data_IF_073783955517
#
_entry.id   IF_073783955517
#
_cell.length_a   1.000
_cell.length_b   1.000
_cell.length_c   1.000
_cell.angle_alpha   90.00
_cell.angle_beta   90.00
_cell.angle_gamma   90.00
#
_symmetry.space_group_name_H-M   'P 1'
#
loop_
_entity.id
_entity.type
_entity.pdbx_description
1 polymer ?
#
# COMPACT_ATOMS: atom_id res chain seq x y z
N UNK A 1 6.11 -10.21 38.40
CA UNK A 1 6.18 -10.07 37.19
C UNK A 1 6.24 -8.43 36.77
N UNK A 2 7.73 -8.19 36.27
CA UNK A 2 8.40 -6.94 36.17
C UNK A 2 7.34 -5.60 35.29
N UNK A 3 6.92 -6.12 34.20
CA UNK A 3 6.35 -5.36 33.40
C UNK A 3 4.85 -4.71 33.83
N UNK A 4 4.64 -5.71 34.95
CA UNK A 4 3.37 -5.15 36.27
C UNK A 4 3.26 -4.60 36.97
N UNK A 5 4.69 -4.39 37.69
CA UNK A 5 5.48 -3.84 38.36
C UNK A 5 6.09 -2.67 38.27
N UNK A 6 6.74 -2.15 37.15
CA UNK A 6 7.37 -1.03 36.83
C UNK A 6 6.75 -0.27 36.59
N UNK A 7 5.18 -0.02 36.03
CA UNK A 7 4.47 0.47 35.42
C UNK A 7 3.11 1.38 37.19
N UNK A 8 3.61 0.93 38.44
CA UNK A 8 2.56 0.59 39.58
C UNK A 8 1.46 1.37 39.10
N UNK A 9 0.73 0.14 38.94
CA UNK A 9 -0.83 -0.23 38.61
C UNK A 9 -1.26 0.83 37.49
N UNK A 10 -0.20 1.43 36.39
CA UNK A 10 -0.98 1.86 35.23
C UNK A 10 -0.60 0.68 34.00
N UNK A 11 -1.26 -0.22 34.17
CA UNK A 11 -1.51 -1.53 33.08
C UNK A 11 -2.66 -1.16 32.45
N UNK A 12 -2.71 -1.55 31.18
CA UNK A 12 -3.85 -2.04 30.19
C UNK A 12 -3.50 -2.71 29.41
N UNK A 13 -4.20 -3.54 29.05
CA UNK A 13 -4.18 -4.71 27.87
C UNK A 13 -3.75 -3.83 26.14
N UNK A 14 -4.32 -2.70 26.47
CA UNK A 14 -4.35 -2.08 24.87
C UNK A 14 -3.31 -0.77 24.71
N UNK A 15 -3.25 -0.24 26.25
CA UNK A 15 -2.02 0.78 26.29
C UNK A 15 -0.96 0.53 25.63
N UNK A 16 -0.30 1.01 25.24
CA UNK A 16 0.94 1.56 23.99
C UNK A 16 1.61 2.13 24.94
N UNK A 17 2.84 2.05 25.29
CA UNK A 17 3.96 2.42 26.60
C UNK A 17 4.61 2.44 25.54
N UNK A 18 5.34 2.12 25.14
CA UNK A 18 6.45 2.13 24.10
C UNK A 18 6.30 2.98 22.84
N UNK A 19 5.29 3.34 22.37
CA UNK A 19 4.33 4.08 21.27
C UNK A 19 4.70 3.05 19.86
N UNK A 20 5.14 1.94 19.37
CA UNK A 20 5.39 1.19 18.84
C UNK A 20 3.90 0.69 18.28
N UNK A 21 2.69 1.07 19.09
CA UNK A 21 1.23 0.09 19.04
C UNK A 21 1.30 -1.15 19.30
N UNK A 22 2.18 -1.68 20.10
CA UNK A 22 2.16 -3.27 20.77
C UNK A 22 1.94 -3.06 21.78
N UNK A 23 0.93 -2.98 22.57
CA UNK A 23 0.23 -3.08 24.20
C UNK A 23 0.57 -4.75 24.66
N UNK A 24 1.32 -4.78 25.77
CA UNK A 24 1.27 -5.51 26.71
C UNK A 24 0.70 -7.05 27.42
N UNK A 25 0.56 -7.98 27.44
CA UNK A 25 -0.28 -8.71 26.84
C UNK A 25 0.43 -9.82 28.84
N UNK A 26 -0.65 -10.02 29.75
CA UNK A 26 -0.90 -11.24 30.36
C UNK A 26 -1.22 -11.72 29.59
N UNK A 27 -0.81 -13.47 30.38
CA UNK A 27 -2.09 -14.63 29.91
C UNK A 27 -2.69 -15.26 30.88
N UNK A 28 -3.85 -15.88 30.69
CA UNK A 28 -4.90 -16.37 31.76
C UNK A 28 -3.78 -17.39 32.45
N UNK A 29 -4.23 -17.45 33.76
CA UNK A 29 -3.89 -17.91 34.99
C UNK A 29 -2.62 -17.58 35.67
N UNK A 30 -2.42 -16.40 35.24
CA UNK A 30 -1.72 -15.58 35.76
C UNK A 30 -1.85 -15.26 37.25
N UNK A 31 -0.98 -15.06 38.48
CA UNK A 31 -0.86 -15.00 39.79
C UNK A 31 -1.41 -13.66 40.51
N UNK A 32 -1.04 -12.45 39.40
CA UNK A 32 -0.46 -11.03 39.82
C UNK A 32 -2.57 -10.60 39.82
N UNK A 33 -2.60 -9.33 40.72
CA UNK A 33 -4.06 -9.30 40.55
C UNK A 33 -4.08 -7.98 39.96
N UNK A 34 -3.27 -7.54 39.13
CA UNK A 34 -3.82 -6.38 38.12
C UNK A 34 -3.57 -7.59 36.34
N UNK A 35 -3.48 -8.50 36.52
CA UNK A 35 -2.98 -9.39 35.39
C UNK A 35 -4.23 -9.24 34.74
N UNK A 36 -5.69 -9.61 35.10
CA UNK A 36 -6.76 -9.59 34.79
C UNK A 36 -7.78 -8.34 33.96
N UNK A 37 -8.16 -9.08 32.65
CA UNK A 37 -8.58 -8.07 31.99
C UNK A 37 -9.65 -8.73 30.97
N UNK A 38 -10.74 -8.33 30.14
CA UNK A 38 -11.93 -8.97 30.09
C UNK A 38 -11.98 -8.38 28.32
N UNK A 39 -11.76 -9.46 27.60
CA UNK A 39 -11.57 -8.67 26.07
C UNK A 39 -12.67 -8.70 25.37
N UNK A 40 -13.17 -8.20 24.47
CA UNK A 40 -14.45 -8.07 23.80
C UNK A 40 -14.43 -7.14 22.20
N UNK A 41 -15.42 -7.95 21.32
CA UNK A 41 -15.38 -7.36 20.07
C UNK A 41 -15.81 -5.76 19.97
N UNK A 42 -16.69 -5.44 20.91
CA UNK A 42 -17.19 -3.86 20.67
C UNK A 42 -15.79 -2.69 21.04
N UNK A 43 -16.19 -1.94 20.93
CA UNK A 43 -15.64 -0.71 21.39
C UNK A 43 -14.75 -0.54 22.77
N UNK A 44 -13.68 0.06 22.48
CA UNK A 44 -12.65 -0.16 24.41
C UNK A 44 -12.06 0.57 24.46
N UNK A 45 -11.55 1.28 25.13
CA UNK A 45 -10.20 1.47 26.05
C UNK A 45 -8.84 0.94 25.98
N UNK A 46 -7.62 2.08 26.19
CA UNK A 46 -6.83 1.09 26.36
C UNK A 46 -6.64 -0.20 27.76
N UNK A 47 -8.13 0.01 28.86
CA UNK A 47 -8.01 -0.88 30.09
C UNK A 47 -8.59 -1.95 29.77
N UNK A 48 -9.40 -2.14 28.24
CA UNK A 48 -10.17 -2.95 28.03
C UNK A 48 -11.76 -2.69 28.57
N UNK A 49 -12.20 -1.38 28.67
CA UNK A 49 -13.56 -1.24 29.45
C UNK A 49 -14.23 -0.55 28.32
N UNK A 50 -16.15 -0.63 28.38
CA UNK A 50 -16.52 -0.69 27.26
C UNK A 50 -16.48 0.49 27.14
N UNK A 51 -16.80 0.92 25.66
CA UNK A 51 -16.71 2.80 25.11
C UNK A 51 -17.20 2.45 23.77
N UNK A 52 -17.92 3.36 24.01
CA UNK A 52 -18.72 3.89 22.16
C UNK A 52 -18.49 5.59 21.83
N UNK A 53 -17.37 6.21 22.16
CA UNK A 53 -17.12 7.16 22.51
C UNK A 53 -15.96 7.52 21.30
N UNK A 54 -16.21 8.04 20.20
CA UNK A 54 -15.75 8.54 18.83
C UNK A 54 -14.10 8.68 19.13
N UNK A 55 -13.82 9.28 19.92
CA UNK A 55 -12.65 9.73 19.98
C UNK A 55 -11.50 8.88 20.39
N UNK A 56 -11.91 7.42 21.52
CA UNK A 56 -11.27 6.31 21.84
C UNK A 56 -11.42 5.52 21.02
N UNK A 57 -12.45 5.41 19.94
CA UNK A 57 -12.17 4.58 18.76
C UNK A 57 -11.17 4.74 17.75
N UNK A 58 -11.09 6.24 17.51
CA UNK A 58 -10.01 6.90 16.62
C UNK A 58 -8.97 6.43 17.30
N UNK A 59 -8.32 7.08 18.41
CA UNK A 59 -7.04 6.42 19.33
C UNK A 59 -7.17 5.27 18.94
N UNK A 60 -7.89 4.22 19.25
CA UNK A 60 -7.58 2.43 18.79
C UNK A 60 -7.30 2.15 17.42
N UNK A 61 -7.78 2.96 17.03
CA UNK A 61 -7.91 2.62 15.29
C UNK A 61 -6.19 3.05 14.98
N UNK A 62 -5.66 4.04 15.15
CA UNK A 62 -4.22 5.11 14.69
C UNK A 62 -3.50 3.70 15.76
N UNK A 63 -3.70 3.44 16.98
CA UNK A 63 -3.18 2.16 17.32
C UNK A 63 -2.30 1.19 16.56
N UNK A 64 -3.47 0.59 16.18
CA UNK A 64 -3.25 -0.82 15.41
C UNK A 64 -2.69 -0.37 13.87
N UNK A 65 -3.17 0.77 13.18
CA UNK A 65 -2.22 1.36 12.03
C UNK A 65 -0.43 1.65 12.39
N UNK A 66 -0.33 2.08 13.66
CA UNK A 66 1.05 2.20 13.97
C UNK A 66 1.49 0.81 14.22
N UNK A 67 0.88 -0.01 14.90
CA UNK A 67 1.40 -1.64 15.52
C UNK A 67 1.53 -2.04 13.72
N UNK A 68 0.90 -2.22 12.59
CA UNK A 68 1.32 -2.65 11.70
C UNK A 68 2.29 -2.25 11.08
N UNK A 69 2.54 -0.48 11.02
CA UNK A 69 3.60 -0.22 10.54
C UNK A 69 4.51 -0.91 11.39
N UNK A 70 4.87 -0.72 12.64
CA UNK A 70 6.12 -1.51 13.33
C UNK A 70 6.14 -2.67 13.24
N UNK A 71 5.22 -3.50 12.53
CA UNK A 71 5.40 -5.04 12.34
C UNK A 71 6.52 -5.22 11.35
N UNK A 72 6.58 -3.85 10.15
CA UNK A 72 7.68 -3.92 8.87
C UNK A 72 8.61 -4.48 9.60
N UNK A 73 9.25 -4.61 10.91
CA UNK A 73 10.27 -4.54 11.65
C UNK A 73 10.80 -5.90 11.90
N UNK A 74 9.46 -6.61 12.16
CA UNK A 74 9.66 -8.04 12.86
C UNK A 74 9.06 -9.48 11.68
N UNK A 75 8.38 -9.04 10.79
CA UNK A 75 7.84 -9.90 9.74
C UNK A 75 9.05 -10.10 9.27
N UNK A 76 9.25 -11.56 8.30
CA UNK A 76 10.45 -12.46 7.63
C UNK A 76 10.57 -11.30 6.54
N UNK A 77 11.74 -10.77 6.73
CA UNK A 77 12.24 -10.78 5.25
C UNK A 77 12.28 -11.22 4.23
N UNK A 78 11.86 -10.48 2.94
CA UNK A 78 11.77 -11.21 2.00
C UNK A 78 13.13 -11.60 1.22
N UNK A 79 12.94 -12.89 0.22
CA UNK A 79 14.57 -13.60 0.00
C UNK A 79 15.15 -13.19 -1.37
N UNK A 80 16.25 -12.17 -1.49
CA UNK A 80 16.70 -11.53 -2.54
C UNK A 80 17.69 -12.61 -3.48
N UNK A 81 17.38 -12.82 -4.13
CA UNK A 81 18.31 -13.56 -5.13
C UNK A 81 19.00 -12.79 -6.52
N UNK A 82 20.12 -12.66 -6.56
CA UNK A 82 20.63 -11.56 -7.13
C UNK A 82 21.78 -11.98 -8.68
N UNK A 83 21.33 -11.52 -9.71
CA UNK A 83 22.49 -11.70 -10.70
C UNK A 83 23.28 -10.58 -11.08
N UNK A 84 24.59 -10.98 -11.53
CA UNK A 84 25.32 -9.39 -11.76
C UNK A 84 24.87 -9.47 -13.10
N UNK A 85 24.61 -8.12 -13.45
CA UNK A 85 24.28 -7.04 -14.54
C UNK A 85 22.67 -7.35 -14.62
N UNK A 86 21.85 -7.86 -13.65
CA UNK A 86 20.81 -7.81 -13.93
C UNK A 86 20.00 -6.75 -14.54
N UNK A 87 19.16 -6.65 -15.29
CA UNK A 87 18.18 -5.51 -16.22
C UNK A 87 17.34 -5.25 -15.63
N UNK A 88 16.21 -6.08 -14.96
CA UNK A 88 14.93 -6.06 -15.05
C UNK A 88 14.84 -7.13 -13.41
N UNK A 89 13.86 -6.51 -12.65
CA UNK A 89 13.32 -7.82 -11.24
C UNK A 89 12.29 -8.48 -11.33
N UNK A 90 12.38 -9.71 -11.07
CA UNK A 90 10.91 -10.35 -10.59
C UNK A 90 10.72 -10.04 -9.02
N UNK A 91 9.43 -10.42 -8.92
CA UNK A 91 8.87 -10.77 -7.89
C UNK A 91 7.59 -11.86 -7.77
N UNK A 92 7.97 -12.73 -6.98
CA UNK A 92 6.90 -13.79 -6.76
C UNK A 92 6.86 -14.20 -4.99
N UNK A 93 6.07 -14.71 -4.95
CA UNK A 93 5.68 -15.52 -3.35
C UNK A 93 5.25 -17.17 -3.35
N UNK A 94 5.23 -17.87 -2.20
CA UNK A 94 4.91 -18.69 -2.71
C UNK A 94 5.75 -20.24 -3.14
N UNK A 95 5.32 -20.69 -3.66
CA UNK A 95 5.68 -22.34 -4.32
C UNK A 95 6.38 -22.10 -5.29
N UNK A 96 6.27 -21.08 -5.64
CA UNK A 96 6.24 -20.32 -7.42
C UNK A 96 8.11 -20.49 -7.50
N UNK A 97 8.61 -19.79 -6.30
CA UNK A 97 10.48 -20.02 -6.23
C UNK A 97 11.16 -20.90 -7.26
N UNK A 98 10.73 -22.21 -7.09
CA UNK A 98 11.71 -22.88 -8.12
C UNK A 98 11.32 -23.00 -9.67
N UNK A 99 10.15 -22.90 -9.85
CA UNK A 99 9.61 -22.74 -11.39
C UNK A 99 10.72 -21.08 -11.55
N UNK A 100 10.59 -19.94 -11.11
CA UNK A 100 11.59 -18.76 -11.11
C UNK A 100 12.54 -18.93 -11.25
N UNK A 101 13.21 -19.49 -10.57
CA UNK A 101 14.41 -19.80 -10.39
C UNK A 101 15.52 -20.25 -11.77
N UNK A 102 14.60 -21.50 -12.86
CA UNK A 102 14.74 -22.24 -13.78
C UNK A 102 14.63 -21.43 -14.99
N UNK A 103 13.28 -20.37 -14.59
CA UNK A 103 12.97 -19.67 -15.62
C UNK A 103 14.32 -18.52 -16.16
N UNK A 104 14.85 -17.82 -14.90
CA UNK A 104 16.07 -17.19 -14.83
C UNK A 104 16.75 -17.33 -15.87
N UNK A 105 17.27 -18.98 -15.16
CA UNK A 105 18.23 -19.82 -15.61
C UNK A 105 18.10 -19.45 -17.17
N UNK A 106 16.31 -19.94 -17.53
CA UNK A 106 16.51 -19.82 -19.64
C UNK A 106 16.29 -18.65 -19.76
N UNK A 107 15.93 -17.51 -19.65
CA UNK A 107 15.96 -15.79 -19.50
C UNK A 107 17.41 -15.71 -20.19
N UNK A 108 18.23 -15.90 -18.86
CA UNK A 108 19.70 -15.38 -19.29
C UNK A 108 20.35 -16.32 -20.31
N UNK A 109 20.62 -17.91 -20.42
CA UNK A 109 20.65 -18.67 -21.62
C UNK A 109 20.50 -18.40 -22.77
N UNK A 110 19.18 -18.44 -22.90
CA UNK A 110 18.65 -18.33 -24.10
C UNK A 110 17.94 -16.72 -24.60
N UNK A 111 17.96 -16.20 -24.05
CA UNK A 111 17.70 -14.67 -24.12
C UNK A 111 18.45 -13.25 -23.96
N UNK A 112 19.44 -13.85 -23.07
CA UNK A 112 20.53 -12.74 -22.93
C UNK A 112 19.46 -11.78 -21.85
N UNK A 113 18.54 -11.96 -21.01
CA UNK A 113 17.70 -11.37 -20.06
C UNK A 113 18.25 -11.68 -18.93
N UNK A 114 18.96 -10.81 -18.13
CA UNK A 114 19.37 -10.92 -16.82
C UNK A 114 18.90 -10.15 -15.80
N UNK A 115 18.24 -10.96 -14.69
CA UNK A 115 17.52 -11.23 -13.40
C UNK A 115 17.70 -11.07 -12.17
N UNK A 116 17.39 -9.93 -11.11
CA UNK A 116 16.87 -10.27 -9.75
C UNK A 116 16.04 -10.78 -9.69
N UNK A 117 15.61 -11.67 -8.62
CA UNK A 117 14.75 -12.34 -8.02
C UNK A 117 14.29 -11.74 -5.94
N UNK A 118 13.18 -11.10 -6.22
CA UNK A 118 12.64 -11.25 -5.01
C UNK A 118 11.30 -12.03 -4.44
N UNK A 119 11.81 -12.54 -3.93
CA UNK A 119 10.66 -13.67 -2.94
C UNK A 119 10.03 -13.00 -1.91
N UNK A 120 8.53 -12.28 -1.78
CA UNK A 120 7.76 -11.83 -0.50
C UNK A 120 7.70 -13.16 0.36
N UNK A 121 7.68 -12.91 1.46
CA UNK A 121 7.54 -13.70 2.70
C UNK A 121 6.40 -13.75 3.45
N UNK A 122 6.38 -11.97 3.33
CA UNK A 122 4.99 -12.15 4.51
C UNK A 122 4.80 -10.28 4.22
N UNK A 123 3.60 -9.85 4.38
CA UNK A 123 3.07 -8.33 4.71
C UNK A 123 2.97 -8.18 6.08
N UNK A 124 2.80 -6.45 6.45
CA UNK A 124 3.12 -5.33 5.64
C UNK A 124 5.01 -5.78 4.93
N UNK A 125 4.67 -4.83 3.71
CA UNK A 125 6.38 -4.67 2.75
C UNK A 125 7.48 -4.25 3.45
N UNK A 126 8.60 -5.11 3.77
CA UNK A 126 9.70 -4.60 4.42
C UNK A 126 10.22 -3.43 3.53
N UNK A 127 11.27 -2.80 3.82
CA UNK A 127 12.14 -1.94 3.44
C UNK A 127 12.83 -2.64 2.00
N UNK A 128 13.35 -3.59 1.55
CA UNK A 128 13.84 -4.58 0.90
C UNK A 128 12.82 -4.53 0.00
N UNK A 129 11.58 -4.72 0.06
CA UNK A 129 10.64 -4.24 -1.43
C UNK A 129 10.39 -3.37 -2.17
N UNK A 130 10.90 -2.02 -1.50
CA UNK A 130 10.93 -0.73 -2.10
C UNK A 130 12.14 -0.20 -2.74
N UNK A 131 13.62 -0.86 -2.30
CA UNK A 131 14.57 -0.58 -2.61
C UNK A 131 14.89 -1.77 -3.97
N UNK A 132 13.88 -2.85 -3.73
CA UNK A 132 14.35 -3.29 -5.25
C UNK A 132 13.29 -3.11 -6.39
N UNK A 133 11.86 -2.22 -5.90
CA UNK A 133 11.11 -1.42 -6.53
C UNK A 133 11.72 -0.82 -7.29
N UNK A 134 12.91 0.38 -6.69
CA UNK A 134 12.91 1.61 -7.30
C UNK A 134 14.33 1.33 -8.20
N UNK A 135 14.59 -0.20 -7.82
CA UNK A 135 16.12 -0.02 -8.95
C UNK A 135 15.65 -0.57 -10.15
N UNK A 136 14.63 -0.64 -10.82
CA UNK A 136 14.33 -1.62 -12.33
C UNK A 136 13.21 -0.94 -12.22
N UNK A 137 13.38 -0.66 -13.75
CA UNK A 137 12.14 -0.11 -14.63
C UNK A 137 11.32 -0.77 -15.14
N UNK A 138 11.64 -2.34 -14.98
CA UNK A 138 10.36 -3.35 -15.20
C UNK A 138 10.28 -4.22 -14.14
N UNK A 139 9.44 -4.75 -13.28
CA UNK A 139 9.26 -5.31 -12.58
C UNK A 139 8.43 -6.43 -12.87
N UNK A 140 8.60 -7.49 -13.13
CA UNK A 140 7.54 -8.76 -13.31
C UNK A 140 7.03 -9.45 -12.06
N UNK A 141 5.96 -9.26 -11.77
CA UNK A 141 4.99 -9.73 -10.71
C UNK A 141 4.29 -11.73 -11.30
N UNK A 142 5.41 -12.36 -10.71
CA UNK A 142 4.74 -13.69 -11.00
C UNK A 142 4.02 -14.50 -9.96
N UNK A 143 2.73 -14.46 -10.10
CA UNK A 143 1.85 -15.22 -9.12
C UNK A 143 0.64 -16.06 -9.63
N UNK A 144 0.62 -17.42 -9.09
CA UNK A 144 -0.66 -18.51 -9.43
C UNK A 144 -1.56 -18.21 -9.01
N UNK A 145 -2.71 -17.27 -9.98
CA UNK A 145 -3.85 -16.57 -9.29
C UNK A 145 -4.44 -15.55 -10.98
N UNK A 146 -5.49 -16.03 -11.05
CA UNK A 146 -6.11 -14.92 -12.22
C UNK A 146 -5.81 -13.95 -12.32
N UNK A 147 -6.29 -13.28 -11.41
CA UNK A 147 -6.73 -11.38 -11.28
C UNK A 147 -5.13 -11.04 -10.61
N UNK A 148 -4.23 -11.62 -10.49
CA UNK A 148 -2.73 -10.60 -10.20
C UNK A 148 -2.82 -9.49 -8.31
N UNK A 149 -3.07 -10.98 -8.51
CA UNK A 149 -3.57 -9.91 -6.75
C UNK A 149 -2.24 -9.40 -5.90
N UNK A 150 -1.15 -9.96 -6.05
CA UNK A 150 0.21 -9.82 -5.57
C UNK A 150 0.23 -8.44 -6.28
N UNK A 151 0.27 -8.08 -7.80
CA UNK A 151 0.43 -7.24 -8.38
C UNK A 151 -0.44 -5.79 -7.79
N UNK A 152 -1.66 -6.27 -7.77
CA UNK A 152 -2.55 -5.11 -7.03
C UNK A 152 -2.15 -4.42 -5.92
N UNK A 153 -1.60 -5.36 -5.10
CA UNK A 153 -1.36 -4.75 -3.75
C UNK A 153 -0.22 -4.17 -3.66
N UNK A 154 0.98 -4.71 -4.69
CA UNK A 154 1.99 -3.54 -4.80
C UNK A 154 1.64 -2.27 -5.46
N UNK A 155 0.87 -1.88 -6.16
CA UNK A 155 0.53 -1.14 -6.85
C UNK A 155 -0.49 0.02 -6.00
N UNK A 156 -0.72 -0.86 -4.91
CA UNK A 156 -1.96 0.16 -3.81
C UNK A 156 -0.70 0.67 -3.11
N UNK A 157 0.12 -0.03 -2.60
CA UNK A 157 0.71 -0.02 -1.36
C UNK A 157 2.24 1.16 -2.17
N UNK A 158 2.72 0.65 -3.82
CA UNK A 158 3.94 1.51 -4.01
C UNK A 158 2.87 2.23 -5.26
N UNK A 159 1.99 3.28 -5.87
CA UNK A 159 1.77 3.74 -6.45
C UNK A 159 3.12 4.18 -7.41
N UNK A 160 3.99 5.48 -6.94
CA UNK A 160 4.68 5.57 -7.42
C UNK A 160 5.64 4.77 -8.73
N UNK A 161 5.64 3.31 -8.34
CA UNK A 161 5.87 1.83 -9.14
C UNK A 161 5.33 1.69 -9.82
N UNK A 162 3.80 1.54 -9.63
CA UNK A 162 2.85 1.19 -10.50
C UNK A 162 2.88 0.89 -12.11
N UNK A 163 3.45 2.16 -13.04
CA UNK A 163 3.95 2.12 -14.29
C UNK A 163 5.35 0.77 -14.51
N UNK A 164 5.70 0.69 -13.72
CA UNK A 164 7.21 -0.24 -14.44
C UNK A 164 6.67 -1.99 -13.62
N UNK A 165 5.52 -2.00 -13.17
CA UNK A 165 4.83 -3.35 -12.44
C UNK A 165 4.32 -3.82 -13.30
N UNK A 166 4.81 -5.53 -14.05
CA UNK A 166 3.90 -6.08 -15.36
C UNK A 166 3.79 -7.54 -14.37
N UNK A 167 2.45 -7.31 -14.45
CA UNK A 167 1.50 -8.92 -13.88
C UNK A 167 1.79 -10.24 -15.05
N UNK A 168 2.03 -11.09 -14.47
CA UNK A 168 2.49 -12.83 -14.78
C UNK A 168 1.95 -13.45 -14.18
N UNK A 169 0.33 -13.23 -13.79
CA UNK A 169 -0.54 -14.14 -13.13
C UNK A 169 -0.97 -14.77 -14.26
N UNK A 170 -1.16 -16.29 -14.18
CA UNK A 170 -1.37 -17.37 -14.75
C UNK A 170 -2.05 -18.38 -13.49
N UNK A 171 -3.49 -18.85 -13.79
CA UNK A 171 -3.40 -20.22 -12.84
C UNK A 171 -4.22 -21.06 -13.41
N UNK A 172 -4.19 -22.57 -14.01
CA UNK A 172 -4.48 -23.74 -14.79
C UNK A 172 -5.02 -24.86 -13.69
N UNK A 173 -4.97 -24.83 -12.64
CA UNK A 173 -4.85 -25.35 -11.48
C UNK A 173 -3.45 -26.45 -11.41
N UNK A 174 -2.37 -26.34 -12.39
CA UNK A 174 -1.01 -26.67 -12.06
C UNK A 174 -0.27 -26.55 -11.36
N UNK A 175 0.91 -26.86 -10.88
CA UNK A 175 1.76 -26.28 -10.25
C UNK A 175 2.57 -25.38 -11.33
N UNK A 176 3.50 -24.39 -10.64
CA UNK A 176 4.12 -23.05 -11.56
C UNK A 176 5.03 -23.98 -12.40
N UNK A 177 5.59 -23.53 -13.73
CA UNK A 177 6.21 -24.19 -14.63
C UNK A 177 7.28 -22.75 -14.96
N UNK A 178 8.72 -23.55 -15.61
CA UNK A 178 9.39 -22.35 -15.70
C UNK A 178 9.22 -21.90 -17.14
N UNK A 179 8.54 -22.71 -18.35
CA UNK A 179 7.76 -22.13 -19.44
C UNK A 179 7.04 -21.02 -19.10
N UNK A 180 6.14 -21.09 -18.51
CA UNK A 180 4.64 -19.86 -18.22
C UNK A 180 5.69 -19.08 -17.48
N UNK A 181 6.44 -19.07 -16.77
CA UNK A 181 7.00 -17.85 -16.20
C UNK A 181 8.24 -17.26 -17.10
N UNK A 182 9.14 -18.28 -18.11
CA UNK A 182 9.76 -17.24 -19.21
C UNK A 182 8.79 -16.71 -19.96
N UNK A 183 7.79 -17.38 -21.05
CA UNK A 183 7.46 -17.36 -22.14
C UNK A 183 6.21 -15.88 -21.29
N UNK A 184 5.56 -15.66 -19.95
CA UNK A 184 4.69 -14.54 -19.75
C UNK A 184 5.77 -13.21 -19.52
N UNK A 185 6.71 -13.80 -18.85
CA UNK A 185 8.11 -12.80 -18.86
C UNK A 185 8.33 -11.96 -20.21
N UNK A 186 8.58 -12.69 -21.33
CA UNK A 186 9.15 -12.28 -22.84
C UNK A 186 7.90 -11.71 -23.34
N UNK A 187 6.28 -12.17 -23.08
CA UNK A 187 5.50 -11.15 -24.05
C UNK A 187 5.26 -9.89 -23.48
N UNK A 188 5.79 -9.74 -22.31
CA UNK A 188 5.96 -8.15 -21.60
C UNK A 188 6.99 -7.24 -21.56
N UNK A 189 7.94 -8.23 -21.92
CA UNK A 189 9.39 -8.26 -21.86
C UNK A 189 9.54 -6.50 -23.05
N UNK A 190 9.68 -5.34 -22.98
CA UNK A 190 10.48 -4.35 -23.67
C UNK A 190 11.64 -3.92 -23.66
N UNK A 191 12.40 -4.62 -24.91
CA UNK A 191 13.82 -4.22 -25.01
C UNK A 191 14.02 -2.58 -24.46
N UNK A 192 15.11 -2.15 -23.96
CA UNK A 192 16.11 -0.58 -24.06
C UNK A 192 16.13 -0.05 -25.20
N UNK A 193 16.37 -0.64 -26.06
CA UNK A 193 16.45 -0.29 -28.00
C UNK A 193 15.60 -0.02 -28.06
N UNK A 194 14.64 -0.17 -27.93
CA UNK A 194 13.27 -0.15 -28.55
C UNK A 194 12.61 1.44 -28.24
N UNK A 195 13.51 2.21 -27.13
CA UNK A 195 12.39 3.71 -26.49
C UNK A 195 13.69 4.45 -27.88
N UNK A 196 14.40 4.11 -28.06
CA UNK A 196 15.46 5.03 -28.98
C UNK A 196 14.79 5.25 -30.25
N UNK A 197 14.06 4.68 -31.14
CA UNK A 197 13.26 4.42 -31.86
C UNK A 197 11.88 5.16 -32.27
N UNK A 198 11.31 5.36 -31.43
CA UNK A 198 9.69 5.81 -30.86
C UNK A 198 9.76 7.83 -30.81
N UNK A 199 10.91 8.01 -30.58
CA UNK A 199 11.02 9.54 -30.01
C UNK A 199 11.18 10.57 -30.98
N UNK A 200 10.92 10.21 -32.72
CA UNK A 200 10.81 10.83 -33.85
C UNK A 200 9.57 10.83 -34.18
N UNK A 201 8.52 11.08 -33.73
CA UNK A 201 7.26 11.72 -34.54
C UNK A 201 7.51 13.22 -34.51
N UNK A 202 7.10 14.07 -35.79
CA UNK A 202 7.21 14.94 -35.73
C UNK A 202 5.94 15.70 -35.60
N UNK A 203 5.77 16.60 -34.00
CA UNK A 203 4.78 17.66 -33.86
C UNK A 203 4.65 18.43 -34.77
N UNK A 204 3.02 17.88 -35.78
CA UNK A 204 2.67 19.05 -36.50
C UNK A 204 1.74 19.85 -35.81
N UNK A 205 2.02 21.12 -35.81
CA UNK A 205 1.47 22.18 -35.29
C UNK A 205 0.29 22.19 -36.08
N UNK A 206 -1.29 22.14 -35.96
CA UNK A 206 -2.34 22.04 -36.53
C UNK A 206 -2.90 23.56 -35.63
N UNK A 207 -2.65 25.17 -36.37
CA UNK A 207 -3.78 26.42 -35.90
C UNK A 207 -5.18 25.92 -36.11
N UNK A 208 -6.15 25.95 -35.28
CA UNK A 208 -7.11 26.35 -35.24
C UNK A 208 -7.57 27.64 -34.99
N UNK A 209 -8.22 28.11 -35.91
CA UNK A 209 -8.49 29.96 -35.97
C UNK A 209 -10.23 29.37 -35.51
N UNK A 210 -10.46 29.91 -34.08
CA UNK A 210 -11.95 30.35 -33.34
C UNK A 210 -12.32 31.64 -34.39
N UNK A 211 -13.65 31.30 -34.44
CA UNK A 211 -14.42 32.05 -35.29
C UNK A 211 -15.51 32.45 -34.13
N UNK A 212 -15.91 34.02 -34.27
CA UNK A 212 -16.77 34.65 -33.26
C UNK A 212 -17.62 34.98 -33.93
N UNK A 213 -19.02 34.15 -33.35
CA UNK A 213 -20.16 34.77 -33.34
C UNK A 213 -20.82 35.62 -33.26
N UNK A 214 -21.63 36.53 -33.33
CA UNK A 214 -22.12 37.99 -32.32
C UNK A 214 -23.21 37.58 -32.15
N UNK A 215 -23.39 37.84 -30.56
CA UNK A 215 -25.16 38.09 -29.94
C UNK A 215 -26.09 39.04 -30.13
N UNK A 216 -27.20 39.03 -30.15
CA UNK A 216 -28.07 39.54 -30.39
C UNK A 216 -29.01 40.52 -28.73
N UNK A 217 -28.58 41.68 -29.15
CA UNK A 217 -29.84 42.69 -28.16
C UNK A 217 -30.40 41.71 -27.30
N UNK A 218 -31.21 42.04 -26.16
CA UNK A 218 -32.96 42.08 -25.36
C UNK A 218 -33.11 42.88 -24.40
N UNK A 219 -33.91 43.44 -23.96
CA UNK A 219 -34.30 44.66 -23.28
C UNK A 219 -34.05 44.58 -21.58
N UNK A 220 -33.73 45.29 -21.09
CA UNK A 220 -33.81 45.96 -19.74
C UNK A 220 -35.20 45.61 -19.03
N UNK A 221 -35.12 45.51 -17.50
CA UNK A 221 -36.08 45.39 -16.83
C UNK A 221 -35.32 45.83 -15.22
N UNK A 222 -35.41 47.48 -14.71
CA UNK A 222 -34.98 47.66 -13.63
C UNK A 222 -36.11 47.06 -12.16
N UNK A 223 -34.94 47.14 -11.20
CA UNK A 223 -35.45 46.96 -9.95
C UNK A 223 -34.82 47.91 -9.36
N UNK A 224 -35.65 48.36 -8.20
CA UNK A 224 -35.02 49.53 -7.21
C UNK A 224 -34.55 49.00 -6.16
N UNK A 225 -33.22 49.46 -5.22
CA UNK A 225 -32.84 49.45 -4.21
C UNK A 225 -34.30 50.22 -3.11
N UNK A 226 -34.57 49.02 -2.03
CA UNK A 226 -34.69 50.06 -0.66
C UNK A 226 -33.83 49.15 0.63
N UNK A 227 -33.56 50.16 1.23
CA UNK A 227 -32.78 49.95 2.35
C UNK A 227 -33.68 49.64 3.75
N UNK A 228 -33.53 49.43 4.67
CA UNK A 228 -33.59 49.82 6.15
C UNK A 228 -33.12 49.00 6.98
N UNK A 229 -32.70 49.74 8.21
CA UNK A 229 -31.54 49.58 9.49
C UNK A 229 -31.40 48.64 10.04
N UNK A 230 -30.78 48.08 11.08
CA UNK A 230 -30.76 46.83 11.80
C UNK A 230 -31.19 46.83 13.43
N UNK A 231 -31.63 46.21 14.05
CA UNK A 231 -31.78 46.14 15.15
C UNK A 231 -30.97 45.35 16.17
N UNK A 232 -30.47 45.22 17.26
CA UNK A 232 -29.61 45.14 18.74
C UNK A 232 -30.97 43.75 18.99
N UNK A 233 -30.08 42.53 19.45
CA UNK A 233 -30.42 41.94 20.37
C UNK A 233 -29.78 41.31 21.48
N UNK A 234 -30.33 41.93 22.89
CA UNK A 234 -29.95 41.51 23.69
C UNK A 234 -29.70 40.36 24.46
N UNK A 235 -28.67 39.86 24.97
CA UNK A 235 -28.68 38.70 26.04
C UNK A 235 -29.00 38.59 27.24
N UNK A 236 -29.58 37.63 27.24
CA UNK A 236 -30.44 37.06 29.00
C UNK A 236 -29.89 35.92 29.34
N UNK A 237 -29.28 36.51 30.76
CA UNK A 237 -28.96 35.09 31.59
C UNK A 237 -30.27 34.19 32.29
N UNK A 238 -30.26 33.07 32.41
CA UNK A 238 -30.92 32.49 33.45
C UNK A 238 -30.20 32.11 34.90
N UNK A 239 -30.56 31.92 35.86
CA UNK A 239 -30.26 31.36 36.78
C UNK A 239 -29.61 29.48 36.85
#
# INVERSE_FOLDING_TARGET
>A
EKDLEEPKGNWGRYLDKDGDGIGYRTFPGNKHPLSSYFTRGTGHDEYAKYTEEADTYLHNMDRLKRKHQTAKQYVPAPVLHSMKGATVGIIAYGSTEAAVMEARHQLETEHGIKTDFLRIRALPFTREVDAFLAKYDQVFVVEMNRDGQMDQILKTEYAQYAPNLKSVAFGDGMPASAKWVREGILAKYVDGKSKAKSGKKKVVKKAAARKVVPAKKASAKKVTKKAVAGKTVKKAKRK
#
